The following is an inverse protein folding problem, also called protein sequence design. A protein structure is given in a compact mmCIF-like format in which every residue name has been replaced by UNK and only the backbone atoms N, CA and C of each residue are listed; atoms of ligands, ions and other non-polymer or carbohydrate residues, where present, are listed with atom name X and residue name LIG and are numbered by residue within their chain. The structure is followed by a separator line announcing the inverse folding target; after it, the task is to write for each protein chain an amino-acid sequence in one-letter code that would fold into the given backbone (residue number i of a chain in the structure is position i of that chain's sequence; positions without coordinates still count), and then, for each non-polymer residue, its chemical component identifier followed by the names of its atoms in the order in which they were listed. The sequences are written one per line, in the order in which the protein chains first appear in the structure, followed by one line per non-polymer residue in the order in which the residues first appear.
data_IF_071636428108
#
_entry.id   IF_071636428108
#
_cell.length_a   1.000
_cell.length_b   1.000
_cell.length_c   1.000
_cell.angle_alpha   90.00
_cell.angle_beta   90.00
_cell.angle_gamma   90.00
#
_symmetry.space_group_name_H-M   'P 1'
#
loop_
_entity.id
_entity.type
_entity.pdbx_description
1 polymer ?
#
# COMPACT_ATOMS: atom_id res chain seq x y z
N UNK A 1 -5.18 13.43 41.63
CA UNK A 1 -5.29 13.06 40.32
C UNK A 1 -3.43 12.56 39.73
N UNK A 2 -3.57 10.83 39.69
CA UNK A 2 -2.48 10.25 39.60
C UNK A 2 -2.18 10.85 37.80
N UNK A 3 -1.13 11.18 37.39
CA UNK A 3 -0.73 11.11 36.27
C UNK A 3 -0.59 9.94 35.57
N UNK A 4 -0.59 9.72 34.29
CA UNK A 4 -1.16 8.69 33.59
C UNK A 4 0.26 8.50 33.52
N UNK A 5 1.00 7.45 32.84
CA UNK A 5 2.18 7.51 32.90
C UNK A 5 2.01 6.81 31.54
N UNK A 6 2.97 7.95 31.06
CA UNK A 6 3.09 8.46 29.32
C UNK A 6 4.21 7.52 28.48
N UNK A 7 4.17 6.78 27.40
CA UNK A 7 5.23 6.71 27.02
C UNK A 7 5.65 7.61 25.69
N UNK A 8 7.09 8.09 25.65
CA UNK A 8 7.36 8.79 24.86
C UNK A 8 8.59 8.55 24.18
N UNK A 9 8.81 9.00 22.78
CA UNK A 9 9.95 8.47 21.83
C UNK A 9 9.56 7.42 20.70
N UNK A 10 10.62 7.39 20.15
CA UNK A 10 10.79 6.16 19.17
C UNK A 10 11.34 4.81 19.80
N UNK A 11 10.20 3.76 19.20
CA UNK A 11 10.64 2.63 19.50
C UNK A 11 10.48 1.54 18.39
N UNK A 12 11.93 0.62 18.37
CA UNK A 12 12.10 -0.24 16.96
C UNK A 12 12.40 -1.73 17.55
N UNK A 13 11.51 -2.66 16.79
CA UNK A 13 12.13 -4.05 16.84
C UNK A 13 12.94 -4.01 15.15
N UNK A 14 13.52 -4.79 15.11
CA UNK A 14 13.98 -5.55 13.72
C UNK A 14 14.23 -6.65 14.13
N UNK A 15 14.03 -7.77 13.24
CA UNK A 15 14.59 -9.00 12.35
C UNK A 15 15.95 -9.44 13.09
N UNK A 16 15.81 -10.57 13.37
CA UNK A 16 17.04 -11.57 13.45
C UNK A 16 18.40 -10.67 12.59
N UNK A 17 17.65 -10.74 11.16
CA UNK A 17 18.76 -10.29 9.90
C UNK A 17 18.86 -8.99 9.70
N UNK A 18 17.80 -7.99 10.28
CA UNK A 18 17.55 -6.50 10.38
C UNK A 18 17.00 -6.39 8.73
N UNK A 19 16.75 -6.74 8.37
CA UNK A 19 15.65 -6.27 6.76
C UNK A 19 14.48 -6.48 7.34
N UNK A 20 13.80 -6.91 7.91
CA UNK A 20 12.31 -6.06 8.75
C UNK A 20 12.42 -5.16 9.58
N UNK A 21 11.58 -4.29 9.56
CA UNK A 21 11.77 -3.44 10.86
C UNK A 21 9.83 -3.38 11.81
N UNK A 22 9.31 -3.24 12.65
CA UNK A 22 8.17 -2.58 13.45
C UNK A 22 8.90 -1.24 14.71
N UNK A 23 8.24 -0.29 13.70
CA UNK A 23 8.73 1.48 14.74
C UNK A 23 7.06 1.34 15.24
N UNK A 24 7.64 2.06 16.61
CA UNK A 24 6.38 2.88 17.14
C UNK A 24 6.82 4.44 17.49
N UNK A 25 6.83 5.73 17.55
CA UNK A 25 7.10 6.80 18.13
C UNK A 25 5.46 7.46 18.31
N UNK A 26 5.82 7.39 19.76
CA UNK A 26 4.33 7.71 20.92
C UNK A 26 5.10 9.07 21.45
N UNK A 27 3.99 9.99 21.12
CA UNK A 27 4.24 11.37 21.63
C UNK A 27 3.06 11.67 23.52
N UNK A 28 3.25 12.93 23.70
CA UNK A 28 2.85 13.29 24.86
C UNK A 28 1.43 13.17 24.78
N UNK A 29 0.52 13.09 24.08
CA UNK A 29 -0.63 13.59 23.97
C UNK A 29 -1.40 12.72 23.87
N UNK A 30 -0.60 11.47 24.67
CA UNK A 30 -1.06 9.78 24.18
C UNK A 30 -1.20 9.64 22.50
N UNK A 31 -0.67 9.79 22.03
CA UNK A 31 -0.93 9.85 19.96
C UNK A 31 0.32 8.98 19.65
N UNK A 32 0.04 7.45 18.95
CA UNK A 32 0.93 6.63 18.32
C UNK A 32 1.18 6.98 16.71
N UNK A 33 1.96 6.62 16.27
CA UNK A 33 2.40 6.53 14.84
C UNK A 33 3.25 4.92 15.24
N UNK A 34 2.64 3.74 13.93
CA UNK A 34 3.18 2.76 13.78
C UNK A 34 3.47 2.31 12.16
N UNK A 35 4.51 2.20 11.75
CA UNK A 35 5.17 1.95 11.08
C UNK A 35 5.61 0.34 10.98
N UNK A 36 5.46 -0.87 9.54
CA UNK A 36 6.19 -1.81 9.95
C UNK A 36 6.53 -2.08 8.19
N UNK A 37 8.12 -2.22 7.55
CA UNK A 37 8.40 -2.52 6.45
C UNK A 37 9.65 -3.55 6.45
N UNK A 38 10.20 -3.42 5.22
CA UNK A 38 11.43 -3.60 5.28
C UNK A 38 12.27 -2.72 4.14
N UNK A 39 13.42 -3.45 3.26
CA UNK A 39 14.07 -2.57 2.62
C UNK A 39 13.53 -1.94 1.39
N UNK A 40 12.83 -2.37 0.88
CA UNK A 40 11.02 -1.94 -0.10
C UNK A 40 10.43 -0.81 0.34
N UNK A 41 10.55 -0.51 1.49
CA UNK A 41 9.70 0.48 2.15
C UNK A 41 8.81 0.34 3.53
N UNK A 42 7.76 1.13 3.95
CA UNK A 42 6.68 0.33 4.64
C UNK A 42 5.71 -0.42 4.26
N UNK A 43 5.55 -1.49 4.41
CA UNK A 43 4.58 -2.26 4.34
C UNK A 43 2.93 -2.49 4.78
N UNK A 44 3.02 -2.13 6.55
CA UNK A 44 2.39 -1.51 6.92
C UNK A 44 2.23 -0.66 7.96
N UNK A 45 1.11 0.16 8.21
CA UNK A 45 1.15 1.51 8.75
C UNK A 45 -0.03 1.85 10.19
N UNK A 46 -0.68 2.60 10.77
CA UNK A 46 -1.51 3.21 11.54
C UNK A 46 -1.38 4.08 12.18
N UNK A 47 -1.85 4.87 12.74
CA UNK A 47 -2.12 5.92 13.83
C UNK A 47 -3.47 5.73 14.63
N UNK A 48 -3.09 6.29 16.19
CA UNK A 48 -4.26 6.23 16.90
C UNK A 48 -3.87 6.68 18.14
N UNK A 49 -5.06 6.51 18.99
CA UNK A 49 -4.44 7.08 20.27
C UNK A 49 -4.08 5.59 21.11
N UNK A 50 -3.38 5.67 22.22
CA UNK A 50 -2.89 4.55 23.06
C UNK A 50 -2.93 4.61 24.64
N UNK A 51 -3.27 3.81 25.55
CA UNK A 51 -3.57 3.63 26.98
C UNK A 51 -2.90 2.80 27.46
N UNK A 52 -2.40 3.46 28.93
CA UNK A 52 -1.63 2.35 30.03
C UNK A 52 -2.40 2.42 30.72
N UNK A 53 -3.23 1.36 31.24
CA UNK A 53 -4.17 0.89 32.50
C UNK A 53 -3.09 -0.52 32.66
N UNK A 54 -2.83 -0.28 34.38
CA UNK A 54 -2.20 -1.34 34.76
C UNK A 54 -0.54 -1.71 34.21
N UNK A 55 -0.87 -3.13 33.77
CA UNK A 55 0.45 -3.84 33.22
C UNK A 55 0.14 -3.49 31.82
N UNK A 56 -1.30 -3.51 31.11
CA UNK A 56 -1.90 -3.35 29.28
C UNK A 56 -1.45 -1.91 28.85
N UNK A 57 -1.17 -2.20 27.83
CA UNK A 57 -0.93 -1.05 26.99
C UNK A 57 -1.73 -1.79 25.68
N UNK A 58 -3.15 -0.48 25.35
CA UNK A 58 -3.96 -0.44 24.36
C UNK A 58 -3.69 0.40 23.03
N UNK A 59 -3.56 -0.07 22.36
CA UNK A 59 -3.45 0.49 20.98
C UNK A 59 -4.52 0.86 20.54
N UNK A 60 -5.50 1.67 20.21
CA UNK A 60 -6.73 2.05 19.31
C UNK A 60 -6.35 2.76 18.08
N UNK A 61 -6.36 2.00 16.49
CA UNK A 61 -5.82 2.77 15.50
C UNK A 61 -7.05 3.42 14.83
N UNK A 62 -7.71 4.29 15.48
CA UNK A 62 -8.74 5.16 15.01
C UNK A 62 -8.35 6.32 14.79
N UNK A 63 -6.98 6.79 14.11
CA UNK A 63 -6.69 8.02 13.85
C UNK A 63 -5.98 7.66 12.27
N UNK A 64 -5.80 6.29 12.02
CA UNK A 64 -5.34 6.03 10.64
C UNK A 64 -6.15 6.70 9.27
N UNK A 65 -5.35 7.47 8.64
CA UNK A 65 -5.72 8.10 7.75
C UNK A 65 -5.13 6.54 6.04
N UNK A 66 -6.65 6.29 5.53
CA UNK A 66 -6.52 5.45 4.63
C UNK A 66 -6.06 6.71 3.15
N UNK A 67 -5.25 6.30 2.54
CA UNK A 67 -4.63 6.39 1.03
C UNK A 67 -5.65 6.09 0.07
N UNK A 68 -6.35 6.68 -0.77
CA UNK A 68 -6.68 6.47 -2.34
C UNK A 68 -6.22 5.34 -2.97
N UNK A 69 -6.61 4.75 -3.64
CA UNK A 69 -5.87 3.51 -4.10
C UNK A 69 -6.15 4.35 -6.16
N UNK A 70 -5.03 3.85 -6.56
CA UNK A 70 -5.16 3.76 -8.24
C UNK A 70 -6.72 3.55 -8.45
N UNK A 71 -6.95 4.06 -9.62
CA UNK A 71 -7.86 3.92 -10.04
C UNK A 71 -8.19 3.65 -12.11
N UNK A 72 -9.04 3.59 -12.27
CA UNK A 72 -9.15 3.92 -13.70
C UNK A 72 -10.39 4.36 -14.56
N UNK A 73 -11.02 4.93 -15.85
CA UNK A 73 -12.46 5.01 -16.36
C UNK A 73 -11.74 3.98 -17.96
N UNK A 74 -13.22 3.88 -18.44
CA UNK A 74 -12.73 3.17 -19.97
C UNK A 74 -13.86 3.25 -20.67
N UNK A 75 -13.36 3.65 -21.96
CA UNK A 75 -14.77 3.76 -22.91
C UNK A 75 -14.25 2.80 -23.71
N UNK A 76 -15.65 2.02 -24.16
CA UNK A 76 -15.79 0.61 -24.93
C UNK A 76 -16.51 1.23 -26.58
N UNK A 77 -15.31 0.51 -27.13
CA UNK A 77 -16.37 0.01 -28.70
C UNK A 77 -16.06 -1.03 -29.13
N UNK A 78 -16.69 -0.82 -30.41
CA UNK A 78 -16.65 -2.12 -31.31
C UNK A 78 -16.13 -2.37 -32.61
N UNK A 79 -15.45 -3.10 -33.77
CA UNK A 79 -15.10 -2.92 -34.68
C UNK A 79 -15.20 -4.70 -35.36
N UNK A 80 -15.38 -4.59 -36.80
CA UNK A 80 -14.97 -5.78 -37.68
C UNK A 80 -13.87 -6.34 -37.66
N UNK A 81 -12.62 -5.96 -36.75
CA UNK A 81 -11.01 -6.20 -36.99
C UNK A 81 -11.05 -7.65 -36.34
N UNK A 82 -9.91 -8.68 -36.81
CA UNK A 82 -9.63 -9.62 -35.69
C UNK A 82 -8.75 -9.48 -34.75
N UNK A 83 -8.28 -7.75 -34.18
CA UNK A 83 -7.56 -7.82 -33.11
C UNK A 83 -8.38 -6.68 -32.32
N UNK A 84 -8.52 -6.77 -31.31
CA UNK A 84 -8.58 -4.86 -30.60
C UNK A 84 -7.73 -4.70 -30.01
N UNK A 85 -8.11 -3.11 -29.95
CA UNK A 85 -6.88 -2.42 -29.47
C UNK A 85 -7.04 -1.43 -27.63
N UNK A 86 -6.53 -1.57 -26.95
CA UNK A 86 -6.17 -1.33 -25.63
C UNK A 86 -5.12 0.28 -25.23
N UNK A 87 -6.21 0.95 -25.74
CA UNK A 87 -5.04 2.42 -25.86
C UNK A 87 -5.44 2.91 -24.24
N UNK A 88 -4.30 3.17 -23.42
CA UNK A 88 -4.24 3.95 -21.96
C UNK A 88 -3.66 4.96 -22.09
N UNK A 89 -3.95 6.30 -21.49
CA UNK A 89 -3.45 7.20 -20.98
C UNK A 89 -3.29 7.25 -19.34
N UNK A 90 -1.80 7.39 -19.19
CA UNK A 90 -1.37 7.17 -17.44
C UNK A 90 -0.98 8.24 -17.00
N UNK A 91 -2.01 8.97 -15.82
CA UNK A 91 -1.72 10.36 -15.58
C UNK A 91 -1.32 9.80 -13.86
N UNK A 92 -1.02 11.09 -12.79
CA UNK A 92 -1.44 11.23 -11.83
C UNK A 92 -2.60 11.45 -11.26
N UNK A 93 -3.31 11.81 -9.75
CA UNK A 93 -4.09 12.78 -9.74
C UNK A 93 -4.39 14.36 -9.90
N UNK A 94 -3.32 14.73 -10.23
CA UNK A 94 -3.11 15.91 -10.68
C UNK A 94 -3.24 16.03 -12.19
N UNK A 95 -3.83 15.06 -12.96
CA UNK A 95 -3.84 14.68 -14.19
C UNK A 95 -2.45 14.90 -15.51
N UNK A 96 -1.47 14.74 -14.63
CA UNK A 96 -0.31 15.08 -15.05
C UNK A 96 0.09 13.50 -16.15
N UNK A 97 0.47 13.20 -17.20
CA UNK A 97 1.05 12.25 -17.70
C UNK A 97 2.61 11.34 -17.23
N UNK A 98 2.06 10.33 -16.82
CA UNK A 98 3.41 9.77 -16.12
C UNK A 98 4.06 8.53 -17.51
N UNK A 99 5.21 8.94 -17.20
CA UNK A 99 6.33 8.29 -18.47
C UNK A 99 6.43 6.69 -17.71
N UNK A 100 7.18 5.96 -18.88
CA UNK A 100 7.96 4.70 -18.37
C UNK A 100 7.43 3.98 -17.26
N UNK A 101 5.95 3.92 -17.26
CA UNK A 101 5.19 2.70 -16.19
C UNK A 101 4.68 1.83 -16.97
N UNK A 102 5.20 0.72 -16.38
CA UNK A 102 5.36 -0.67 -16.87
C UNK A 102 4.06 -1.37 -17.53
N UNK A 103 3.61 -1.93 -18.28
CA UNK A 103 1.70 -2.52 -18.63
C UNK A 103 1.86 -4.10 -19.32
N UNK A 104 1.49 -4.85 -18.55
CA UNK A 104 1.42 -5.93 -19.31
C UNK A 104 0.62 -6.90 -18.92
N UNK A 105 0.21 -8.03 -19.82
CA UNK A 105 -0.54 -8.59 -19.60
C UNK A 105 -0.17 -10.11 -19.82
N UNK A 106 0.14 -10.84 -18.87
CA UNK A 106 1.12 -11.76 -18.05
C UNK A 106 0.51 -13.11 -19.46
N UNK A 107 -0.80 -13.34 -19.12
CA UNK A 107 -1.22 -14.54 -19.76
C UNK A 107 -1.38 -14.44 -20.93
N UNK A 108 -1.17 -12.74 -21.50
CA UNK A 108 -1.04 -12.85 -23.13
C UNK A 108 0.32 -12.53 -23.59
N UNK A 109 1.27 -12.75 -22.87
CA UNK A 109 2.49 -12.29 -22.81
C UNK A 109 3.12 -11.27 -23.77
N UNK A 110 2.31 -10.16 -23.40
CA UNK A 110 2.31 -8.47 -24.01
C UNK A 110 2.66 -7.81 -22.89
N UNK A 111 4.07 -6.80 -23.15
CA UNK A 111 3.75 -5.54 -22.86
C UNK A 111 4.67 -4.37 -23.33
N UNK A 112 4.25 -3.02 -22.77
CA UNK A 112 4.98 -1.66 -23.09
C UNK A 112 4.76 -1.07 -22.38
N UNK A 113 5.17 -0.17 -22.57
CA UNK A 113 5.41 1.23 -21.26
C UNK A 113 4.84 2.65 -22.02
N UNK A 114 4.56 3.02 -21.07
CA UNK A 114 3.71 4.59 -21.23
C UNK A 114 4.85 5.88 -22.20
N UNK A 115 4.72 6.37 -22.26
CA UNK A 115 5.60 7.23 -23.63
C UNK A 115 5.81 8.51 -22.57
N UNK A 116 6.01 9.70 -23.02
CA UNK A 116 6.57 10.59 -22.35
C UNK A 116 5.17 11.72 -22.39
N UNK A 117 4.23 11.27 -22.57
CA UNK A 117 2.58 11.79 -22.89
C UNK A 117 1.90 11.07 -22.06
N UNK A 118 2.46 10.01 -21.29
CA UNK A 118 1.61 8.87 -20.45
C UNK A 118 0.61 8.24 -21.75
N UNK A 119 1.12 8.17 -22.82
CA UNK A 119 -0.01 7.00 -23.60
C UNK A 119 0.86 5.41 -23.53
N UNK A 120 -0.05 4.37 -23.98
CA UNK A 120 0.72 2.94 -24.01
C UNK A 120 -0.64 2.95 -25.15
N UNK A 121 -0.06 1.36 -25.62
CA UNK A 121 -0.99 1.06 -26.56
C UNK A 121 -0.52 -0.71 -26.41
N UNK A 122 -1.76 -1.84 -25.85
CA UNK A 122 -1.70 -3.39 -26.45
C UNK A 122 -2.64 -3.33 -27.69
N UNK A 123 -2.25 -4.30 -28.14
CA UNK A 123 -2.75 -4.91 -29.40
C UNK A 123 -3.30 -6.51 -29.29
N UNK A 124 -4.25 -6.92 -29.19
CA UNK A 124 -5.02 -8.29 -28.58
C UNK A 124 -5.63 -8.76 -29.94
N UNK A 125 -5.27 -9.94 -30.24
CA UNK A 125 -6.11 -10.97 -31.00
C UNK A 125 -7.56 -10.72 -30.64
N UNK A 126 -8.59 -10.83 -31.32
CA UNK A 126 -10.24 -10.73 -30.70
C UNK A 126 -10.23 -12.04 -30.51
N UNK A 127 -11.06 -12.22 -29.28
CA UNK A 127 -11.29 -13.41 -28.77
C UNK A 127 -13.01 -13.67 -28.38
N UNK A 128 -13.36 -14.46 -27.71
CA UNK A 128 -15.11 -14.38 -27.46
C UNK A 128 -15.25 -13.68 -26.48
N UNK A 129 -16.44 -13.15 -25.91
CA UNK A 129 -17.16 -12.22 -25.31
C UNK A 129 -16.69 -12.52 -23.69
N UNK A 130 -16.67 -13.89 -23.62
CA UNK A 130 -15.89 -14.19 -21.92
C UNK A 130 -14.86 -14.80 -21.49
N UNK A 131 -13.67 -14.28 -22.66
CA UNK A 131 -12.44 -14.05 -22.42
C UNK A 131 -12.49 -12.68 -22.22
N UNK A 132 -11.67 -12.84 -20.69
CA UNK A 132 -10.63 -11.71 -20.40
C UNK A 132 -9.46 -11.40 -20.49
N UNK A 133 -8.75 -10.16 -20.93
CA UNK A 133 -7.57 -10.03 -20.71
C UNK A 133 -7.58 -9.18 -18.93
N UNK A 134 -6.41 -9.46 -18.27
CA UNK A 134 -5.88 -9.30 -17.40
C UNK A 134 -4.50 -7.83 -17.43
N UNK A 135 -4.69 -6.78 -17.10
CA UNK A 135 -3.89 -5.70 -17.33
C UNK A 135 -3.34 -5.40 -16.44
N UNK A 136 -2.08 -5.52 -15.61
CA UNK A 136 -1.13 -4.46 -14.86
C UNK A 136 -0.67 -3.80 -15.07
N UNK A 137 -0.78 -2.30 -14.41
CA UNK A 137 0.01 -1.11 -14.98
C UNK A 137 0.52 -0.91 -13.68
N UNK A 138 2.22 -1.09 -13.43
CA UNK A 138 3.17 -1.30 -12.38
C UNK A 138 3.98 0.58 -12.42
N UNK A 139 4.79 0.72 -11.30
CA UNK A 139 5.31 1.57 -11.89
C UNK A 139 5.74 1.77 -10.15
N UNK A 140 7.60 2.13 -10.50
CA UNK A 140 8.13 2.15 -8.94
C UNK A 140 7.43 3.46 -8.27
N UNK A 141 7.21 3.20 -7.15
CA UNK A 141 6.56 4.49 -6.18
C UNK A 141 5.06 4.69 -6.38
N UNK A 142 4.33 3.89 -7.35
CA UNK A 142 3.03 4.04 -7.86
C UNK A 142 1.94 2.80 -7.69
N UNK A 143 1.00 3.04 -7.10
CA UNK A 143 0.05 1.83 -6.58
C UNK A 143 -0.16 1.28 -7.78
N UNK A 144 0.33 0.08 -8.20
CA UNK A 144 -0.35 -1.12 -8.99
C UNK A 144 -1.56 -1.21 -9.34
N UNK A 145 -2.21 -1.29 -10.30
CA UNK A 145 -3.56 -1.16 -11.03
C UNK A 145 -3.68 -2.62 -12.00
N UNK A 146 -4.65 -3.39 -11.51
CA UNK A 146 -4.91 -4.16 -11.87
C UNK A 146 -6.42 -3.96 -12.94
N UNK A 147 -6.52 -4.33 -14.32
CA UNK A 147 -7.43 -3.94 -15.02
C UNK A 147 -8.64 -5.05 -15.76
N UNK A 148 -9.66 -5.50 -15.65
CA UNK A 148 -10.11 -6.77 -16.45
C UNK A 148 -10.68 -6.59 -17.35
N UNK A 149 -10.48 -6.43 -18.51
CA UNK A 149 -11.44 -6.20 -19.68
C UNK A 149 -11.52 -7.48 -20.55
N UNK A 150 -13.05 -7.13 -21.29
CA UNK A 150 -13.49 -8.10 -22.50
C UNK A 150 -12.75 -7.87 -24.22
N UNK A 151 -11.90 -9.87 -24.39
CA UNK A 151 -11.16 -9.93 -25.56
C UNK A 151 -11.90 -9.38 -26.79
N UNK A 152 -13.25 -8.97 -26.72
CA UNK A 152 -13.98 -8.95 -28.25
C UNK A 152 -14.02 -7.42 -28.45
N UNK A 153 -13.59 -6.50 -27.57
CA UNK A 153 -13.95 -4.89 -27.45
C UNK A 153 -12.47 -4.52 -27.61
N UNK A 154 -12.74 -2.99 -27.70
CA UNK A 154 -11.66 -2.00 -28.04
C UNK A 154 -11.80 -0.99 -27.09
N UNK A 155 -10.49 -0.23 -26.62
CA UNK A 155 -10.79 0.36 -25.39
C UNK A 155 -9.94 1.45 -25.07
N UNK A 156 -10.56 2.97 -24.43
CA UNK A 156 -9.69 3.51 -24.14
C UNK A 156 -9.72 3.50 -22.93
N UNK A 157 -9.01 3.98 -22.36
CA UNK A 157 -8.47 3.67 -20.61
C UNK A 157 -7.92 4.88 -20.05
N UNK A 158 -8.27 5.28 -19.18
CA UNK A 158 -7.67 6.66 -18.42
C UNK A 158 -7.33 5.92 -17.35
N UNK A 159 -6.23 6.07 -16.83
CA UNK A 159 -5.81 5.46 -15.37
C UNK A 159 -5.34 6.37 -14.76
N UNK A 160 -5.37 6.67 -13.36
CA UNK A 160 -5.34 7.68 -12.41
C UNK A 160 -4.30 6.52 -11.52
N UNK A 161 -2.72 6.92 -11.56
CA UNK A 161 -1.85 5.80 -10.25
C UNK A 161 -1.93 6.90 -9.14
N UNK A 162 -2.01 6.46 -8.47
CA UNK A 162 -1.89 6.65 -6.77
C UNK A 162 0.02 7.03 -6.35
N UNK A 163 0.40 7.86 -5.58
CA UNK A 163 1.69 7.78 -5.42
C UNK A 163 1.75 6.68 -3.80
N UNK A 164 3.19 5.42 -4.42
CA UNK A 164 3.17 5.00 -2.95
C UNK A 164 4.16 4.96 -2.75
N UNK A 165 4.44 4.64 -1.23
CA UNK A 165 5.64 4.97 -0.16
C UNK A 165 6.86 3.45 -0.25
N UNK A 166 6.26 2.44 -1.61
CA UNK A 166 6.53 1.00 -1.69
C UNK A 166 6.61 1.07 -3.03
N UNK A 167 8.12 0.64 -3.23
CA UNK A 167 8.29 0.09 -4.47
C UNK A 167 8.41 -1.02 -4.95
N UNK A 168 7.03 -1.30 -6.25
CA UNK A 168 6.89 -2.43 -6.95
C UNK A 168 5.16 -2.79 -6.25
N UNK A 169 4.89 -2.58 -5.65
CA UNK A 169 3.82 -3.25 -4.66
C UNK A 169 2.71 -2.06 -4.42
N UNK A 170 1.11 -2.63 -4.18
CA UNK A 170 -0.13 -1.44 -3.97
C UNK A 170 0.26 -0.67 -2.72
N UNK A 171 -0.54 0.38 -2.12
CA UNK A 171 0.26 1.33 -1.10
C UNK A 171 0.23 0.29 0.23
N UNK A 172 0.89 0.35 1.23
CA UNK A 172 1.14 -0.37 2.41
C UNK A 172 -0.03 -0.05 2.94
N UNK A 173 -0.04 -1.37 3.70
CA UNK A 173 -1.76 -2.09 4.30
C UNK A 173 -1.91 -0.55 5.30
N UNK A 174 -3.41 -0.16 5.78
CA UNK A 174 -3.49 0.84 6.42
C UNK A 174 -4.03 -0.36 7.59
N UNK A 175 -4.01 0.04 9.53
CA UNK A 175 -4.77 -0.40 10.08
C UNK A 175 -5.53 0.59 11.18
N UNK A 176 -6.95 0.50 10.82
CA UNK A 176 -7.95 1.10 10.61
C UNK A 176 -9.21 0.75 11.57
N UNK A 177 -9.57 1.09 12.59
CA UNK A 177 -10.24 1.34 13.98
C UNK A 177 -10.41 -0.55 14.14
N UNK A 178 -8.67 -0.74 14.61
CA UNK A 178 -8.65 -1.98 15.29
C UNK A 178 -8.09 -1.60 16.75
N UNK A 179 -8.16 -2.43 18.09
CA UNK A 179 -7.38 -2.17 19.18
C UNK A 179 -6.75 -3.60 19.48
N UNK A 180 -5.58 -3.31 19.51
CA UNK A 180 -4.21 -4.07 19.62
C UNK A 180 -3.84 -3.58 21.14
N UNK A 181 -4.16 -5.03 22.29
CA UNK A 181 -3.70 -5.38 23.62
C UNK A 181 -2.25 -5.58 23.16
N UNK A 182 -1.71 -5.27 24.58
CA UNK A 182 -0.45 -5.62 24.65
C UNK A 182 -0.06 -5.85 26.50
N UNK A 183 0.46 -7.14 26.76
CA UNK A 183 1.06 -6.86 28.37
C UNK A 183 2.24 -6.20 28.04
N UNK A 184 2.49 -5.48 29.10
CA UNK A 184 4.04 -4.59 29.43
C UNK A 184 4.85 -5.57 30.63
N UNK A 185 5.39 -5.82 29.77
CA UNK A 185 6.78 -7.17 30.38
C UNK A 185 7.84 -5.88 31.03
N UNK A 186 8.07 -5.09 30.16
CA UNK A 186 9.54 -4.29 30.99
C UNK A 186 9.33 -3.04 29.98
N UNK A 187 9.18 -1.37 30.78
CA UNK A 187 9.35 -0.62 30.14
C UNK A 187 10.84 0.49 31.21
N UNK A 188 11.68 1.04 30.36
CA UNK A 188 12.73 1.60 31.13
C UNK A 188 13.39 2.08 29.93
N UNK A 189 14.54 2.94 30.13
CA UNK A 189 14.84 3.81 29.54
C UNK A 189 15.59 3.64 28.07
N UNK A 190 16.26 2.05 28.22
CA UNK A 190 16.47 1.39 27.05
C UNK A 190 15.38 0.50 25.91
N UNK A 191 14.69 -0.13 26.95
CA UNK A 191 13.87 -0.44 25.71
C UNK A 191 12.13 -0.75 26.32
N UNK A 192 10.85 -1.24 25.46
CA UNK A 192 10.05 -1.82 25.69
C UNK A 192 9.60 -3.15 25.53
N UNK A 193 9.45 -3.83 26.53
CA UNK A 193 9.15 -5.16 25.86
C UNK A 193 7.59 -6.08 26.04
N UNK A 194 7.12 -6.11 25.48
CA UNK A 194 5.48 -6.40 25.59
C UNK A 194 5.53 -7.70 25.20
N UNK A 195 4.21 -8.31 25.61
CA UNK A 195 3.96 -9.58 25.10
C UNK A 195 2.45 -9.79 24.62
N UNK A 196 1.65 -10.29 23.45
CA UNK A 196 0.96 -10.48 22.64
C UNK A 196 0.44 -11.99 22.80
N UNK A 197 -0.18 -12.68 23.07
CA UNK A 197 -0.62 -14.19 23.76
C UNK A 197 0.87 -14.84 24.08
N UNK A 198 1.01 -15.51 22.98
CA UNK A 198 2.51 -16.29 23.64
C UNK A 198 3.85 -15.83 22.94
N UNK A 199 3.53 -14.66 22.26
CA UNK A 199 4.56 -13.97 22.20
C UNK A 199 5.29 -12.32 22.53
N UNK A 200 6.38 -12.69 22.85
CA UNK A 200 7.81 -11.41 23.35
C UNK A 200 8.09 -10.93 22.07
N UNK A 201 7.77 -9.49 22.23
CA UNK A 201 8.45 -8.20 21.49
C UNK A 201 9.26 -7.32 21.98
N UNK A 202 10.83 -7.17 21.67
CA UNK A 202 11.34 -6.05 22.34
C UNK A 202 11.38 -4.99 21.50
N UNK A 203 11.41 -3.83 21.72
CA UNK A 203 11.34 -2.52 20.83
C UNK A 203 12.49 -1.99 21.94
N UNK A 204 13.94 -1.64 21.13
CA UNK A 204 14.80 -0.80 21.07
C UNK A 204 14.03 0.56 21.20
N UNK A 205 14.41 1.49 22.48
CA UNK A 205 14.16 3.21 22.50
C UNK A 205 15.50 3.78 21.59
N UNK A 206 15.37 4.54 20.87
CA UNK A 206 15.88 5.22 19.84
C UNK A 206 16.16 6.85 20.35
#
# INVERSE_FOLDING_TARGET
MSAQQKLKGNYSSVDGIGVFFKNYSFDEDSVFIYEEGGDLGVIKYGKGHYIIKNDSLLLNYDLTQLKEESYFTAKKYYNSKDSIKVRLNIYNFDRKPLYNIQIYSQSNLKSTESDKNGNAILIFKKGEFKEIIEIHIDGDFFAKQIIYLHRNSNYIVDVFMSKSKIIGFGHPRAIKNEIIKYKIIENNKKCLKLKKENKIVTYKKL
#
